data_IF_780225980696
#
_entry.id   IF_780225980696
#
_cell.length_a   1.000
_cell.length_b   1.000
_cell.length_c   1.000
_cell.angle_alpha   90.00
_cell.angle_beta   90.00
_cell.angle_gamma   90.00
#
_symmetry.space_group_name_H-M   'P 1'
#
loop_
_entity.id
_entity.type
_entity.pdbx_description
1 polymer ?
#
# COMPACT_ATOMS: atom_id res chain seq x y z
N UNK A 1 -6.16 2.11 10.26
CA UNK A 1 -6.23 1.11 8.91
C UNK A 1 -6.39 2.25 8.17
N UNK A 2 -5.77 2.42 6.99
CA UNK A 2 -6.05 3.06 5.45
C UNK A 2 -7.51 1.88 5.27
N UNK A 3 -8.31 2.73 5.03
CA UNK A 3 -9.76 1.97 4.45
C UNK A 3 -9.32 1.51 2.87
N UNK A 4 -8.54 2.40 1.89
CA UNK A 4 -8.85 2.29 1.10
C UNK A 4 -7.49 2.13 0.18
N UNK A 5 -6.46 2.03 1.25
CA UNK A 5 -5.43 1.41 0.72
C UNK A 5 -4.23 1.86 -0.13
N UNK A 6 -5.08 2.99 -0.62
CA UNK A 6 -4.52 4.44 -1.47
C UNK A 6 -5.27 3.79 -2.98
N UNK A 7 -6.21 3.20 -2.87
CA UNK A 7 -6.89 2.60 -4.37
C UNK A 7 -7.23 1.27 -4.40
N UNK A 8 -5.81 0.79 -3.89
CA UNK A 8 -5.86 -0.66 -3.80
C UNK A 8 -6.81 -1.45 -3.56
N UNK A 9 -7.57 -1.36 -2.81
CA UNK A 9 -9.20 -1.90 -2.59
C UNK A 9 -10.00 -1.31 -2.95
N UNK A 10 -10.45 -1.99 -4.32
CA UNK A 10 -11.08 -2.02 -4.82
C UNK A 10 -12.84 -1.50 -4.73
N UNK A 11 -12.94 -1.92 -3.29
CA UNK A 11 -14.37 -1.79 -2.50
C UNK A 11 -14.42 -0.77 -1.97
N UNK A 12 -14.78 0.26 -2.35
CA UNK A 12 -14.45 1.60 -1.18
C UNK A 12 -15.10 1.87 -0.45
N UNK A 13 -16.80 1.99 -0.69
CA UNK A 13 -17.67 1.79 -0.05
C UNK A 13 -17.89 0.79 1.05
N UNK A 14 -17.93 -0.68 0.35
CA UNK A 14 -17.53 -1.62 1.85
C UNK A 14 -16.53 -1.71 2.99
N UNK A 15 -15.56 -0.73 2.34
CA UNK A 15 -14.30 -0.60 3.15
C UNK A 15 -14.44 0.60 4.23
N UNK A 16 -15.30 1.50 3.61
CA UNK A 16 -15.71 2.68 4.75
C UNK A 16 -16.81 2.08 5.77
N UNK A 17 -17.91 1.30 4.91
CA UNK A 17 -19.19 1.35 5.95
C UNK A 17 -18.58 -0.08 6.91
N UNK A 18 -17.28 -0.69 6.62
CA UNK A 18 -16.53 -1.64 7.44
C UNK A 18 -15.82 -1.03 8.76
N UNK A 19 -14.82 -0.17 8.70
CA UNK A 19 -14.55 0.84 9.36
C UNK A 19 -15.02 1.40 10.22
N UNK A 20 -16.31 2.51 9.34
CA UNK A 20 -17.80 2.95 10.31
C UNK A 20 -18.33 2.39 11.44
N UNK A 21 -18.55 0.87 11.37
CA UNK A 21 -18.89 -0.05 12.17
C UNK A 21 -18.05 -0.14 13.15
N UNK A 22 -16.68 -0.01 13.46
CA UNK A 22 -15.58 0.23 14.22
C UNK A 22 -16.13 0.85 15.26
N UNK A 23 -15.29 0.36 16.91
CA UNK A 23 -15.26 1.83 17.57
C UNK A 23 -14.20 2.80 17.54
N UNK A 24 -14.44 3.70 16.30
CA UNK A 24 -13.24 4.68 15.81
C UNK A 24 -14.30 5.89 15.83
N UNK A 25 -13.70 7.15 16.53
CA UNK A 25 -14.50 8.34 16.57
C UNK A 25 -14.48 9.30 15.70
N UNK A 26 -12.94 8.86 14.64
CA UNK A 26 -13.37 9.45 13.16
C UNK A 26 -13.47 8.86 12.13
N UNK A 27 -13.25 8.95 10.74
CA UNK A 27 -12.56 8.43 9.68
C UNK A 27 -12.46 9.37 8.55
N UNK A 28 -11.18 9.38 8.33
CA UNK A 28 -10.64 10.19 6.97
C UNK A 28 -10.09 9.57 5.39
N UNK A 29 -11.31 9.26 4.59
CA UNK A 29 -11.19 8.41 3.27
C UNK A 29 -10.29 8.96 2.55
N UNK A 30 -9.35 8.55 2.01
CA UNK A 30 -8.75 9.12 0.49
C UNK A 30 -9.47 9.18 -0.50
N UNK A 31 -9.07 10.33 -1.60
CA UNK A 31 -10.12 10.73 -2.69
C UNK A 31 -8.92 11.31 -4.14
N UNK A 32 -9.99 11.20 -5.05
CA UNK A 32 -8.54 11.88 -5.78
C UNK A 32 -9.86 12.68 -6.62
N UNK A 33 -10.80 12.40 -7.09
CA UNK A 33 -12.04 12.89 -7.52
C UNK A 33 -13.43 13.48 -6.60
N UNK A 34 -13.52 14.81 -7.52
CA UNK A 34 -14.96 15.35 -6.26
C UNK A 34 -16.20 14.42 -6.28
N UNK A 35 -16.40 13.41 -7.24
CA UNK A 35 -17.37 12.63 -6.68
C UNK A 35 -17.47 11.18 -6.01
N UNK A 36 -15.65 10.67 -5.45
CA UNK A 36 -15.46 10.41 -4.72
C UNK A 36 -15.83 11.27 -3.07
N UNK A 37 -15.87 12.26 -2.86
CA UNK A 37 -16.24 12.90 -1.86
C UNK A 37 -17.87 12.42 -1.83
N UNK A 38 -18.77 12.93 -2.64
CA UNK A 38 -19.78 12.70 -2.73
C UNK A 38 -20.60 11.16 -2.09
N UNK A 39 -19.96 10.87 -2.70
CA UNK A 39 -19.66 9.13 -2.03
C UNK A 39 -19.28 8.46 -1.41
N UNK A 40 -18.20 9.36 -0.34
CA UNK A 40 -17.82 8.85 0.81
C UNK A 40 -18.32 9.72 1.71
N UNK A 41 -18.96 11.16 1.54
CA UNK A 41 -20.04 11.19 2.39
C UNK A 41 -21.32 10.94 2.90
N UNK A 42 -22.09 9.92 1.83
CA UNK A 42 -23.33 9.39 1.37
C UNK A 42 -23.16 8.30 2.87
N UNK A 43 -22.18 7.49 2.17
CA UNK A 43 -21.46 6.79 3.12
C UNK A 43 -21.55 6.64 4.61
N UNK A 44 -20.68 7.87 4.81
CA UNK A 44 -20.70 8.38 6.56
C UNK A 44 -21.63 9.07 7.16
N UNK A 45 -22.50 9.30 6.16
CA UNK A 45 -24.15 10.09 6.77
C UNK A 45 -25.04 8.43 7.37
N UNK A 46 -25.45 8.01 7.07
CA UNK A 46 -26.08 6.46 7.35
C UNK A 46 -24.95 5.51 6.44
N UNK A 47 -24.06 4.93 8.17
CA UNK A 47 -23.89 3.39 7.61
C UNK A 47 -24.37 2.68 7.54
N UNK A 48 -24.77 1.76 6.77
CA UNK A 48 -25.02 0.65 6.97
C UNK A 48 -24.17 -0.70 7.36
N UNK A 49 -24.54 -1.27 8.47
CA UNK A 49 -24.11 -2.69 8.53
C UNK A 49 -23.41 -3.67 7.32
N UNK A 50 -22.47 -4.21 7.29
CA UNK A 50 -22.20 -5.15 6.05
C UNK A 50 -22.54 -6.85 6.37
N UNK A 51 -23.39 -7.24 5.30
CA UNK A 51 -24.03 -8.30 5.31
C UNK A 51 -23.14 -9.15 5.17
N UNK A 52 -23.27 -10.60 5.96
CA UNK A 52 -22.29 -11.59 5.47
C UNK A 52 -21.79 -11.72 3.44
N UNK A 53 -22.61 -11.28 3.06
CA UNK A 53 -21.84 -11.54 1.63
C UNK A 53 -20.82 -10.55 1.28
N UNK A 54 -21.43 -9.27 1.56
CA UNK A 54 -20.78 -8.25 1.62
C UNK A 54 -19.49 -8.14 2.18
N UNK A 55 -19.35 -8.96 3.51
CA UNK A 55 -18.07 -8.69 3.89
C UNK A 55 -17.20 -10.05 3.57
N UNK A 56 -17.81 -10.80 3.04
CA UNK A 56 -16.70 -12.20 2.35
C UNK A 56 -16.40 -11.92 0.95
N UNK A 57 -17.13 -10.61 0.20
CA UNK A 57 -16.58 -9.98 -1.10
C UNK A 57 -15.12 -9.25 -0.53
N UNK A 58 -15.57 -8.68 0.43
CA UNK A 58 -14.39 -7.38 1.39
C UNK A 58 -13.00 -8.36 1.64
N UNK A 59 -13.76 -9.27 2.32
CA UNK A 59 -12.36 -10.35 2.67
C UNK A 59 -11.47 -10.65 1.96
N UNK A 60 -12.43 -11.28 0.95
CA UNK A 60 -11.73 -11.90 -0.73
C UNK A 60 -10.59 -10.52 -1.19
N UNK A 61 -11.09 -9.60 -0.73
CA UNK A 61 -10.65 -8.35 -1.70
C UNK A 61 -9.15 -7.73 -0.85
N UNK A 62 -8.94 -8.07 0.37
CA UNK A 62 -7.93 -8.03 1.28
C UNK A 62 -7.58 -8.59 1.46
N UNK A 63 -7.54 -10.23 1.81
CA UNK A 63 -6.80 -11.17 1.78
C UNK A 63 -5.47 -11.42 1.05
N UNK A 64 -5.71 -10.76 -0.60
CA UNK A 64 -3.86 -11.03 -1.05
C UNK A 64 -2.83 -9.88 -0.54
N UNK A 65 -3.79 -8.70 0.04
CA UNK A 65 -3.01 -7.74 0.74
C UNK A 65 -2.43 -7.84 2.26
N UNK A 66 -2.72 -8.88 2.97
CA UNK A 66 -2.12 -9.58 4.19
C UNK A 66 -0.62 -9.74 3.90
N UNK A 67 -0.40 -10.30 3.29
CA UNK A 67 1.40 -11.02 3.47
C UNK A 67 2.13 -10.00 2.36
N UNK A 68 1.68 -9.66 1.76
CA UNK A 68 2.45 -8.47 0.26
C UNK A 68 2.13 -7.26 -0.05
N UNK A 69 1.63 -6.18 1.08
CA UNK A 69 1.29 -5.05 0.76
C UNK A 69 2.23 -4.32 1.98
N UNK A 70 3.58 -3.59 1.17
CA UNK A 70 3.97 -2.39 1.93
C UNK A 70 3.24 -1.37 2.21
N UNK A 71 3.12 -0.88 3.43
CA UNK A 71 2.23 0.43 4.02
C UNK A 71 3.01 1.77 4.01
N UNK A 72 3.96 2.21 3.45
CA UNK A 72 5.20 2.89 3.55
C UNK A 72 5.21 3.51 4.61
N UNK A 73 5.10 3.08 5.85
CA UNK A 73 5.29 3.89 7.33
C UNK A 73 6.81 4.08 7.62
N UNK A 74 7.37 3.60 6.57
CA UNK A 74 8.88 3.92 7.32
C UNK A 74 9.67 3.40 8.43
N UNK A 75 9.01 2.33 8.94
CA UNK A 75 9.55 2.04 10.08
C UNK A 75 10.85 1.16 9.48
N UNK A 76 11.00 0.52 8.86
CA UNK A 76 12.31 -0.09 8.41
C UNK A 76 13.11 0.65 7.77
N UNK A 77 13.00 1.83 8.08
CA UNK A 77 14.36 2.77 7.95
C UNK A 77 14.85 2.90 9.12
N UNK A 78 16.52 3.69 9.03
CA UNK A 78 17.23 3.43 7.68
C UNK A 78 17.68 2.42 7.75
N UNK A 79 17.80 1.76 6.33
CA UNK A 79 18.87 0.33 5.78
C UNK A 79 20.00 1.06 6.33
N UNK A 80 20.87 0.11 7.10
CA UNK A 80 22.83 0.34 6.98
C UNK A 80 22.86 0.39 5.50
N UNK A 81 22.97 -0.23 4.72
CA UNK A 81 23.76 -0.11 3.36
C UNK A 81 23.03 1.20 2.60
N UNK A 82 21.60 1.97 3.05
CA UNK A 82 21.33 3.43 2.50
C UNK A 82 20.11 3.19 1.55
N UNK A 83 20.12 1.69 1.77
CA UNK A 83 19.25 1.28 0.20
C UNK A 83 17.48 2.19 1.10
N UNK A 84 17.07 2.91 -0.02
CA UNK A 84 15.88 3.96 0.21
C UNK A 84 14.79 2.64 0.14
N UNK A 85 13.92 1.85 1.31
CA UNK A 85 13.32 0.72 0.94
C UNK A 85 12.03 1.35 0.32
N UNK A 86 11.30 2.23 0.91
CA UNK A 86 10.37 3.31 0.94
C UNK A 86 9.76 3.50 -0.56
N UNK A 87 11.04 4.27 -1.01
CA UNK A 87 10.80 4.43 -2.14
C UNK A 87 11.12 3.72 -3.54
N UNK A 88 11.59 2.70 -3.49
CA UNK A 88 11.62 1.48 -4.08
C UNK A 88 10.42 0.93 -4.19
N UNK A 89 9.46 0.43 -2.85
CA UNK A 89 8.08 0.03 -2.92
C UNK A 89 7.21 0.82 -3.61
N UNK A 90 7.07 2.51 -3.36
CA UNK A 90 5.96 3.38 -3.94
C UNK A 90 6.72 2.99 -5.55
N UNK A 91 7.80 2.98 -6.07
CA UNK A 91 8.29 3.25 -7.61
C UNK A 91 7.86 1.75 -8.02
N UNK A 92 8.05 0.97 -7.53
CA UNK A 92 7.78 -0.71 -7.90
C UNK A 92 5.99 -1.04 -7.93
N UNK A 93 5.61 -0.07 -7.14
CA UNK A 93 3.94 -0.26 -7.59
C UNK A 93 3.33 0.41 -8.92
N UNK A 94 3.99 2.09 -9.03
CA UNK A 94 3.70 2.87 -9.90
C UNK A 94 4.53 2.81 -11.15
N UNK A 95 4.87 1.61 -11.04
CA UNK A 95 6.01 1.54 -12.67
C UNK A 95 4.30 0.96 -13.33
N UNK A 96 4.15 -0.01 -12.78
CA UNK A 96 2.89 -0.85 -13.62
C UNK A 96 1.93 0.14 -13.93
N UNK A 97 1.88 1.42 -13.61
CA UNK A 97 1.01 2.12 -14.17
C UNK A 97 1.73 2.86 -15.79
N UNK A 98 0.80 2.73 -16.93
CA UNK A 98 1.53 2.97 -18.21
C UNK A 98 2.19 4.57 -18.32
N UNK A 99 1.22 5.56 -17.49
CA UNK A 99 1.61 6.88 -17.52
C UNK A 99 2.56 7.11 -16.53
N UNK A 100 2.78 6.59 -15.72
CA UNK A 100 4.02 6.37 -14.66
C UNK A 100 5.82 5.90 -14.94
N UNK A 101 5.64 4.91 -15.47
CA UNK A 101 6.02 3.76 -16.06
C UNK A 101 7.94 4.42 -16.13
N UNK A 102 8.38 4.97 -16.93
CA UNK A 102 9.27 5.80 -17.50
C UNK A 102 10.00 6.89 -16.35
N UNK A 103 9.28 7.59 -16.04
CA UNK A 103 9.47 8.39 -14.83
C UNK A 103 9.60 6.90 -13.44
N UNK A 104 9.33 6.96 -13.20
CA UNK A 104 9.11 5.43 -11.95
C UNK A 104 11.18 4.84 -12.32
N UNK A 105 11.15 4.73 -13.55
CA UNK A 105 12.63 3.77 -13.73
C UNK A 105 13.30 4.79 -13.85
N UNK A 106 13.41 5.88 -14.51
CA UNK A 106 14.22 7.59 -14.14
C UNK A 106 14.91 7.58 -12.90
N UNK A 107 13.53 7.60 -12.18
CA UNK A 107 13.87 8.05 -10.73
C UNK A 107 14.50 6.71 -10.13
N UNK A 108 14.47 5.76 -10.28
CA UNK A 108 15.02 4.61 -9.86
C UNK A 108 16.71 4.80 -9.86
N UNK A 109 16.85 4.75 -11.58
CA UNK A 109 18.54 4.31 -12.07
C UNK A 109 19.18 5.71 -11.66
N UNK A 110 18.25 6.74 -11.03
CA UNK A 110 19.01 8.40 -10.74
C UNK A 110 19.52 7.80 -8.67
N UNK A 111 19.08 6.89 -8.42
CA UNK A 111 19.43 6.40 -7.07
C UNK A 111 21.07 6.09 -6.89
N UNK A 112 21.77 6.95 -6.01
CA UNK A 112 22.94 6.37 -5.25
C UNK A 112 23.15 4.78 -4.59
N UNK A 113 22.29 4.15 -4.25
CA UNK A 113 22.28 3.29 -3.53
C UNK A 113 20.95 2.46 -4.19
N UNK A 114 20.67 1.54 -4.91
CA UNK A 114 19.70 0.15 -4.98
C UNK A 114 20.16 -1.04 -4.39
N UNK A 115 18.18 -1.76 -4.57
CA UNK A 115 18.26 -3.17 -4.38
C UNK A 115 19.91 -4.10 -4.06
N UNK A 116 20.84 -3.64 -4.94
CA UNK A 116 21.82 -4.46 -5.75
C UNK A 116 22.88 -4.36 -4.53
N UNK A 117 23.32 -3.25 -3.70
CA UNK A 117 23.57 -3.26 -2.46
C UNK A 117 23.40 -4.32 -1.12
N UNK A 118 22.36 -4.71 -1.20
CA UNK A 118 21.94 -5.49 -0.03
C UNK A 118 22.44 -6.52 0.27
N UNK A 119 23.21 -6.75 1.30
CA UNK A 119 24.00 -7.96 2.07
C UNK A 119 23.25 -8.84 2.93
N UNK A 120 21.23 -9.02 2.99
CA UNK A 120 20.62 -9.58 3.63
C UNK A 120 20.66 -9.44 5.01
N UNK A 121 20.87 -8.75 5.82
CA UNK A 121 21.13 -8.09 7.14
C UNK A 121 19.79 -8.61 7.86
N UNK A 122 18.71 -8.74 7.32
CA UNK A 122 17.38 -9.12 7.72
C UNK A 122 16.39 -7.64 8.64
N UNK A 123 17.43 -6.85 8.78
CA UNK A 123 16.78 -5.79 10.07
C UNK A 123 15.73 -4.79 9.75
N UNK A 124 15.23 -4.44 7.90
CA UNK A 124 14.10 -4.08 7.37
C UNK A 124 13.28 -5.24 8.36
N UNK A 125 12.99 -6.05 7.94
CA UNK A 125 12.38 -7.26 8.13
C UNK A 125 11.60 -7.30 9.74
N UNK A 126 13.03 -7.65 10.82
CA UNK A 126 12.06 -7.14 11.85
C UNK A 126 11.84 -6.33 11.86
N UNK A 127 12.05 -4.95 12.08
CA UNK A 127 11.68 -3.83 11.98
C UNK A 127 10.10 -3.27 11.29
N UNK A 128 9.55 -4.42 10.54
CA UNK A 128 8.58 -4.33 10.03
C UNK A 128 7.40 -4.90 10.97
N UNK A 129 6.49 -4.49 11.51
CA UNK A 129 5.37 -4.32 12.58
C UNK A 129 4.12 -5.34 11.82
N UNK A 130 4.60 -5.21 10.31
CA UNK A 130 3.36 -6.70 9.47
C UNK A 130 4.19 -7.85 9.06
N UNK A 131 5.28 -8.16 9.57
CA UNK A 131 6.16 -9.10 9.05
C UNK A 131 6.70 -9.62 8.05
N UNK A 132 6.73 -8.00 6.63
CA UNK A 132 6.29 -8.50 5.59
C UNK A 132 7.70 -8.93 4.90
N UNK A 133 7.84 -9.62 4.14
CA UNK A 133 9.52 -9.82 3.59
C UNK A 133 10.26 -9.03 2.47
N UNK A 134 10.42 -8.41 3.31
CA UNK A 134 11.05 -6.82 2.49
C UNK A 134 12.02 -6.94 1.39
N UNK A 135 12.63 -7.98 2.25
CA UNK A 135 13.83 -8.40 0.95
C UNK A 135 13.69 -9.06 -0.39
N UNK A 136 12.48 -9.89 -0.39
CA UNK A 136 11.96 -10.52 -1.51
C UNK A 136 10.92 -9.36 -2.09
N UNK A 137 10.08 -9.15 -1.41
CA UNK A 137 9.82 -7.71 -2.42
C UNK A 137 11.11 -6.50 -2.84
N UNK A 138 11.40 -6.51 -2.45
CA UNK A 138 12.54 -5.26 -2.91
C UNK A 138 13.40 -5.51 -4.53
N UNK A 139 13.76 -7.21 -4.26
CA UNK A 139 13.82 -7.87 -5.46
C UNK A 139 12.85 -8.36 -6.56
N UNK A 140 11.61 -8.01 -6.24
CA UNK A 140 10.38 -7.86 -7.32
C UNK A 140 10.24 -6.31 -7.85
N UNK A 141 10.61 -5.78 -6.80
CA UNK A 141 10.33 -4.53 -7.77
C UNK A 141 11.54 -4.04 -7.80
N UNK A 142 12.93 -4.10 -8.12
CA UNK A 142 14.23 -4.06 -8.73
C UNK A 142 13.90 -4.78 -9.74
N UNK A 143 13.34 -6.05 -10.34
CA UNK A 143 13.16 -6.49 -11.66
C UNK A 143 11.94 -5.36 -12.34
N UNK A 144 10.87 -4.83 -11.47
CA UNK A 144 10.16 -4.35 -12.47
C UNK A 144 10.71 -2.43 -12.63
N UNK A 145 11.65 -2.46 -12.12
CA UNK A 145 12.31 -1.07 -12.28
C UNK A 145 13.50 -1.10 -13.39
N UNK A 146 13.67 -2.58 -13.27
CA UNK A 146 15.02 -2.59 -14.32
C UNK A 146 14.44 -3.11 -16.00
N UNK A 147 13.34 -3.92 -15.85
CA UNK A 147 13.10 -4.18 -17.40
C UNK A 147 12.09 -2.91 -17.94
#
# INVERSE_FOLDING_TARGET
MKPLAGGVITEPELSLRWILAQSVSTVIPGMIQPKEVESNAIVGRAPLPLSEKELEKLKKVCYPLEENFCRRCMYCMPCPEGIPIYLIQELGDKVKVPQARELCRDIYARQKVNVEACNECEECEEKCPYHLPIRKMLKEKHDLLTT
#
